data_IF_613592343174
#
_entry.id   IF_613592343174
#
_cell.length_a   1.000
_cell.length_b   1.000
_cell.length_c   1.000
_cell.angle_alpha   90.00
_cell.angle_beta   90.00
_cell.angle_gamma   90.00
#
_symmetry.space_group_name_H-M   'P 1'
#
loop_
_entity.id
_entity.type
_entity.pdbx_description
1 polymer ?
#
# COMPACT_ATOMS: atom_id res chain seq x y z
N UNK A 1 -43.90 27.20 85.65
CA UNK A 1 -43.66 25.78 86.35
C UNK A 1 -42.71 25.07 85.09
N UNK A 2 -41.60 24.93 84.86
CA UNK A 2 -40.69 23.93 84.32
C UNK A 2 -41.02 23.68 83.31
N UNK A 3 -39.71 24.36 82.10
CA UNK A 3 -39.81 23.90 80.77
C UNK A 3 -38.47 23.30 80.44
N UNK A 4 -38.99 21.93 79.59
CA UNK A 4 -37.62 20.80 79.37
C UNK A 4 -37.29 21.55 77.84
N UNK A 5 -36.49 21.93 77.98
CA UNK A 5 -35.52 21.96 76.95
C UNK A 5 -34.82 20.56 75.91
N UNK A 6 -35.62 20.44 74.92
CA UNK A 6 -34.65 19.09 73.94
C UNK A 6 -33.79 19.47 72.85
N UNK A 7 -32.63 19.01 73.18
CA UNK A 7 -31.86 19.68 72.40
C UNK A 7 -31.65 18.69 71.05
N UNK A 8 -31.86 19.19 69.51
CA UNK A 8 -31.50 18.37 68.35
C UNK A 8 -30.13 17.95 68.06
N UNK A 9 -29.38 17.27 68.16
CA UNK A 9 -28.13 16.99 67.40
C UNK A 9 -28.28 16.68 66.12
N UNK A 10 -27.93 17.59 64.94
CA UNK A 10 -27.39 16.97 63.91
C UNK A 10 -26.43 16.18 63.21
N UNK A 11 -26.56 15.04 63.10
CA UNK A 11 -25.58 14.48 62.56
C UNK A 11 -25.05 14.58 61.43
N UNK A 12 -24.32 14.96 61.30
CA UNK A 12 -23.94 15.49 59.10
C UNK A 12 -22.87 14.37 59.40
N UNK A 13 -23.81 13.58 57.89
CA UNK A 13 -23.30 12.37 56.90
C UNK A 13 -22.23 12.97 56.10
N UNK A 14 -20.92 13.14 56.76
CA UNK A 14 -19.74 13.65 55.03
C UNK A 14 -19.59 12.09 54.13
N UNK A 15 -20.97 12.41 53.37
CA UNK A 15 -20.20 11.15 51.99
C UNK A 15 -18.99 11.69 51.44
N UNK A 16 -18.09 10.93 51.94
CA UNK A 16 -16.57 10.57 51.21
C UNK A 16 -16.88 9.43 49.81
N UNK A 17 -17.54 10.19 48.80
CA UNK A 17 -17.47 9.88 47.58
C UNK A 17 -15.49 9.42 47.30
N UNK A 18 -14.94 8.70 47.78
CA UNK A 18 -14.36 7.63 46.81
C UNK A 18 -14.83 7.95 45.56
N UNK A 19 -13.86 8.78 44.90
CA UNK A 19 -13.71 8.63 43.48
C UNK A 19 -12.98 7.03 43.08
N UNK A 20 -13.55 6.15 42.86
CA UNK A 20 -12.72 4.83 41.95
C UNK A 20 -11.91 5.12 40.86
N UNK A 21 -10.79 5.35 40.96
CA UNK A 21 -10.29 5.46 39.81
C UNK A 21 -10.36 4.02 38.79
N UNK A 22 -10.62 3.81 38.15
CA UNK A 22 -11.09 2.55 36.92
C UNK A 22 -9.29 1.58 36.75
N UNK A 23 -9.09 1.00 37.70
CA UNK A 23 -8.78 -0.41 37.17
C UNK A 23 -8.10 -0.32 36.01
N UNK A 24 -7.11 -0.34 35.51
CA UNK A 24 -6.86 -0.24 33.97
C UNK A 24 -6.77 -1.70 34.25
N UNK A 25 -7.60 -2.47 33.13
CA UNK A 25 -8.08 -3.96 32.62
C UNK A 25 -6.79 -4.26 32.39
N UNK A 26 -6.49 -5.63 32.76
CA UNK A 26 -5.43 -6.31 31.86
C UNK A 26 -4.91 -5.85 30.80
N UNK A 27 -3.78 -5.86 30.63
CA UNK A 27 -3.02 -5.02 28.99
C UNK A 27 -3.21 -5.92 28.19
N UNK A 28 -3.41 -6.01 26.86
CA UNK A 28 -3.25 -6.43 25.48
C UNK A 28 -1.83 -7.22 25.36
N UNK A 29 -2.03 -7.92 25.31
CA UNK A 29 -0.88 -8.91 25.21
C UNK A 29 -0.34 -9.64 23.63
N UNK A 30 0.77 -8.57 23.52
CA UNK A 30 1.78 -8.79 22.38
C UNK A 30 2.55 -9.56 21.91
N UNK A 31 3.07 -10.08 21.55
CA UNK A 31 4.03 -10.67 21.18
C UNK A 31 4.48 -10.03 19.55
N UNK A 32 6.28 -10.29 19.59
CA UNK A 32 6.71 -9.66 18.59
C UNK A 32 7.70 -10.39 17.72
N UNK A 33 7.45 -10.57 17.05
CA UNK A 33 8.25 -11.54 15.73
C UNK A 33 9.47 -10.82 15.73
N UNK A 34 10.64 -11.92 15.11
CA UNK A 34 12.08 -11.28 14.60
C UNK A 34 11.49 -10.48 13.54
N UNK A 35 11.63 -9.50 13.31
CA UNK A 35 11.68 -8.98 12.01
C UNK A 35 12.78 -9.28 10.81
N UNK A 36 12.24 -9.30 9.82
CA UNK A 36 13.05 -9.90 8.49
C UNK A 36 13.84 -8.48 7.96
N UNK A 37 14.87 -8.42 8.40
CA UNK A 37 15.62 -7.29 7.73
C UNK A 37 17.12 -7.80 7.51
N UNK A 38 17.46 -7.52 6.09
CA UNK A 38 18.83 -7.24 6.02
C UNK A 38 20.08 -6.99 6.54
N UNK A 39 19.53 -5.69 8.00
CA UNK A 39 20.59 -5.25 8.49
C UNK A 39 20.13 -5.01 9.79
N UNK A 40 21.13 -5.81 10.66
CA UNK A 40 20.31 -5.46 12.02
C UNK A 40 19.15 -6.37 12.55
N UNK A 41 18.07 -7.00 12.47
CA UNK A 41 17.32 -7.21 12.22
C UNK A 41 16.41 -7.13 14.18
N UNK A 42 18.16 -7.76 14.99
CA UNK A 42 17.66 -8.08 16.10
C UNK A 42 17.09 -6.68 17.02
N UNK A 43 18.42 -6.09 17.04
CA UNK A 43 18.59 -4.55 17.27
C UNK A 43 17.13 -3.79 17.37
N UNK A 44 16.79 -3.99 15.79
CA UNK A 44 15.51 -3.37 15.58
C UNK A 44 14.42 -3.88 16.27
N UNK A 45 14.45 -5.18 16.75
CA UNK A 45 13.17 -6.00 17.84
C UNK A 45 13.38 -5.18 18.85
N UNK A 46 14.66 -5.07 19.31
CA UNK A 46 14.63 -4.63 20.90
C UNK A 46 14.45 -2.96 21.14
N UNK A 47 14.97 -2.78 19.78
CA UNK A 47 14.41 -1.25 19.95
C UNK A 47 12.36 -0.74 20.25
N UNK A 48 11.65 -1.68 19.30
CA UNK A 48 10.27 -1.77 19.22
C UNK A 48 9.85 -2.01 20.21
N UNK A 49 10.56 -3.37 20.91
CA UNK A 49 10.01 -3.87 22.32
C UNK A 49 9.93 -2.64 23.23
N UNK A 50 11.43 -2.23 23.27
CA UNK A 50 11.82 -1.03 24.01
C UNK A 50 10.53 -0.15 24.19
N UNK A 51 9.84 0.34 23.08
CA UNK A 51 9.31 1.63 22.77
C UNK A 51 8.27 0.79 23.23
N UNK A 52 7.46 -0.23 22.91
CA UNK A 52 6.12 -0.76 23.24
C UNK A 52 5.87 -1.23 24.53
N UNK A 53 6.86 -1.77 25.01
CA UNK A 53 6.68 -1.74 26.67
C UNK A 53 6.65 -0.52 27.66
N UNK A 54 6.73 0.82 27.22
CA UNK A 54 6.58 1.93 27.60
C UNK A 54 5.23 2.55 27.36
N UNK A 55 4.17 1.75 26.62
CA UNK A 55 2.91 1.86 26.19
C UNK A 55 1.81 1.66 27.45
N UNK A 56 0.84 2.67 27.44
CA UNK A 56 -0.23 1.94 28.65
C UNK A 56 -0.93 0.81 28.49
N UNK A 57 -1.20 -0.03 28.95
CA UNK A 57 -2.15 -0.93 28.49
C UNK A 57 -1.54 -2.07 27.91
N UNK A 58 -0.23 -2.01 27.21
CA UNK A 58 0.42 -3.44 26.49
C UNK A 58 1.41 -4.02 27.52
N UNK A 59 0.79 -5.39 27.09
CA UNK A 59 1.89 -6.53 28.17
C UNK A 59 2.82 -7.23 26.89
N UNK A 60 4.03 -7.16 26.82
CA UNK A 60 4.60 -7.74 25.79
C UNK A 60 4.83 -9.29 26.49
N UNK A 61 4.97 -10.22 25.75
CA UNK A 61 4.78 -11.87 26.18
C UNK A 61 6.11 -12.44 24.98
N UNK A 62 6.41 -13.54 25.60
CA UNK A 62 8.04 -14.33 25.44
C UNK A 62 7.60 -15.13 24.20
N UNK A 63 6.05 -15.56 24.37
CA UNK A 63 6.45 -16.30 22.81
C UNK A 63 4.10 -16.13 22.38
N UNK A 64 4.18 -16.65 21.56
CA UNK A 64 3.05 -16.85 20.66
C UNK A 64 1.51 -17.23 21.11
N UNK A 65 2.00 -17.95 21.42
CA UNK A 65 1.14 -18.89 22.61
C UNK A 65 0.30 -17.96 23.24
N UNK A 66 0.72 -17.28 23.84
CA UNK A 66 0.66 -16.07 25.42
C UNK A 66 0.14 -15.15 24.88
N UNK A 67 -0.22 -14.73 23.48
CA UNK A 67 -0.12 -13.36 22.69
C UNK A 67 -1.48 -13.27 22.42
N UNK A 68 -2.17 -12.00 22.28
CA UNK A 68 -3.64 -11.68 21.87
C UNK A 68 -3.25 -11.38 20.29
N UNK A 69 -2.21 -10.83 20.32
CA UNK A 69 -1.80 -9.88 19.03
C UNK A 69 -0.53 -10.37 18.59
N UNK A 70 -0.27 -10.11 17.19
CA UNK A 70 1.13 -10.57 16.92
C UNK A 70 1.37 -9.69 15.96
N UNK A 71 2.65 -9.13 16.50
CA UNK A 71 3.16 -7.92 15.92
C UNK A 71 4.30 -8.49 14.96
N UNK A 72 4.39 -9.02 13.54
CA UNK A 72 5.30 -9.33 12.37
C UNK A 72 6.03 -8.21 11.60
N UNK A 73 6.81 -8.46 11.11
CA UNK A 73 7.14 -7.30 9.84
C UNK A 73 8.64 -7.67 9.16
N UNK A 74 8.90 -6.56 8.33
CA UNK A 74 10.01 -6.84 7.49
C UNK A 74 10.60 -5.14 7.09
N UNK A 75 12.02 -5.24 6.51
CA UNK A 75 11.98 -3.82 5.78
C UNK A 75 13.45 -4.11 5.25
N UNK A 76 14.04 -3.10 5.08
CA UNK A 76 15.50 -3.08 5.04
C UNK A 76 16.21 -1.09 5.59
N UNK A 77 17.33 -1.17 5.32
CA UNK A 77 18.07 0.05 6.19
C UNK A 77 19.57 0.08 4.95
N UNK A 78 19.47 1.09 4.22
CA UNK A 78 20.56 0.82 3.46
C UNK A 78 21.49 2.35 3.60
N UNK A 79 22.72 3.09 2.98
CA UNK A 79 23.40 3.78 3.62
C UNK A 79 22.84 4.65 2.05
N UNK A 80 22.43 5.82 2.12
CA UNK A 80 21.93 7.01 0.63
C UNK A 80 23.36 7.04 0.55
N UNK A 81 24.15 7.65 1.50
CA UNK A 81 25.42 8.85 0.62
C UNK A 81 26.22 9.16 2.37
N UNK A 82 26.80 9.75 2.29
CA UNK A 82 27.38 10.34 3.65
C UNK A 82 27.52 12.02 3.48
N UNK A 83 27.15 12.55 4.66
CA UNK A 83 26.85 13.60 4.80
C UNK A 83 28.44 14.41 5.00
N UNK A 84 29.24 15.25 4.45
CA UNK A 84 30.63 15.93 4.66
C UNK A 84 30.49 16.78 6.00
N UNK A 85 31.24 16.80 6.89
CA UNK A 85 31.14 17.42 8.18
C UNK A 85 32.21 18.58 7.65
N UNK A 86 33.07 18.88 6.58
CA UNK A 86 33.82 19.92 6.14
C UNK A 86 33.41 19.97 4.67
N UNK A 87 32.60 20.93 4.24
CA UNK A 87 32.10 21.11 2.74
C UNK A 87 33.18 21.84 2.01
N UNK A 88 34.21 21.87 1.91
CA UNK A 88 35.49 22.77 1.09
C UNK A 88 36.74 22.34 0.53
N UNK A 89 36.28 20.87 1.38
CA UNK A 89 37.48 20.12 1.51
C UNK A 89 37.82 19.52 -0.22
N UNK A 90 36.72 18.91 -0.75
CA UNK A 90 36.71 18.43 -1.93
C UNK A 90 37.38 17.17 -2.10
N UNK A 91 37.50 16.06 -1.49
CA UNK A 91 37.56 15.24 -0.84
C UNK A 91 36.92 14.26 -0.74
N UNK A 92 36.46 12.92 -1.18
CA UNK A 92 35.10 11.75 -0.80
C UNK A 92 35.43 11.76 0.63
N UNK A 93 34.81 12.47 1.14
CA UNK A 93 34.35 12.03 2.84
C UNK A 93 34.66 10.30 3.25
N UNK A 94 35.73 9.64 3.38
CA UNK A 94 35.94 8.62 4.10
C UNK A 94 36.09 8.52 5.43
N UNK A 95 35.42 10.68 6.15
CA UNK A 95 35.04 10.52 7.79
C UNK A 95 33.26 10.94 7.86
N UNK A 96 32.51 11.22 6.97
CA UNK A 96 31.67 11.46 6.83
C UNK A 96 30.58 11.20 8.05
N UNK A 97 29.35 11.73 8.34
CA UNK A 97 27.98 11.11 9.01
C UNK A 97 27.35 10.44 7.92
N UNK A 98 27.12 9.16 8.14
CA UNK A 98 26.18 8.65 7.07
C UNK A 98 24.83 8.68 6.69
N UNK A 99 24.47 9.11 6.08
CA UNK A 99 22.95 9.46 5.99
C UNK A 99 22.33 7.98 4.79
N UNK A 100 20.72 7.79 6.08
CA UNK A 100 20.34 6.56 5.74
C UNK A 100 19.38 6.48 5.22
N UNK A 101 18.74 5.49 4.46
CA UNK A 101 17.09 5.34 3.85
C UNK A 101 16.98 4.03 4.49
N UNK A 102 15.59 3.60 4.22
CA UNK A 102 15.01 2.50 4.98
C UNK A 102 13.31 2.73 4.93
N UNK A 103 12.76 1.27 5.35
CA UNK A 103 12.01 1.58 5.50
C UNK A 103 11.23 -0.17 7.14
N UNK A 104 10.84 -0.08 7.38
CA UNK A 104 10.09 -1.07 7.78
C UNK A 104 8.17 -1.49 7.98
N UNK A 105 7.57 -2.01 6.77
CA UNK A 105 7.00 -2.97 6.85
C UNK A 105 5.85 -3.74 8.09
N UNK A 106 5.02 -3.13 9.29
CA UNK A 106 4.52 -3.75 10.11
C UNK A 106 3.18 -4.64 9.96
N UNK A 107 2.88 -5.65 10.72
CA UNK A 107 1.57 -5.91 10.65
C UNK A 107 1.05 -6.51 12.02
N UNK A 108 -0.22 -5.98 12.42
CA UNK A 108 -0.84 -7.12 13.86
C UNK A 108 -1.62 -8.04 13.26
N UNK A 109 -0.77 -9.36 13.68
CA UNK A 109 -2.33 -10.16 13.37
C UNK A 109 -2.63 -10.56 14.79
N UNK A 110 -4.66 -11.12 14.37
CA UNK A 110 -5.10 -11.62 15.66
C UNK A 110 -4.19 -13.13 16.11
N UNK A 111 -4.86 -13.74 17.26
CA UNK A 111 -4.85 -15.05 17.55
C UNK A 111 -4.98 -16.04 16.17
N UNK A 112 -5.58 -16.09 15.46
CA UNK A 112 -5.87 -16.99 14.19
C UNK A 112 -4.89 -16.54 12.47
N UNK A 113 -4.30 -15.82 13.19
CA UNK A 113 -2.76 -15.41 12.04
C UNK A 113 -3.41 -14.49 11.21
N UNK A 114 -4.90 -13.87 11.30
CA UNK A 114 -5.36 -12.89 9.96
C UNK A 114 -4.94 -11.53 10.44
N UNK A 115 -4.34 -10.45 9.43
CA UNK A 115 -3.63 -9.29 9.95
C UNK A 115 -5.07 -8.40 9.81
N UNK A 116 -4.85 -7.60 10.56
CA UNK A 116 -6.22 -6.98 10.75
C UNK A 116 -5.58 -5.76 10.75
N UNK A 117 -4.05 -4.94 10.99
CA UNK A 117 -3.18 -3.90 10.63
C UNK A 117 -2.10 -3.78 10.33
N UNK A 118 -1.90 -3.41 9.53
CA UNK A 118 -0.59 -2.73 8.95
C UNK A 118 0.18 -1.42 8.81
N UNK A 119 1.37 -1.25 9.25
CA UNK A 119 1.69 0.16 8.67
C UNK A 119 3.17 -0.13 7.91
N UNK A 120 3.90 1.02 7.40
CA UNK A 120 5.02 1.02 6.72
C UNK A 120 5.76 2.35 7.64
N UNK A 121 6.64 2.14 8.18
CA UNK A 121 7.61 3.18 8.61
C UNK A 121 8.68 3.40 7.88
N UNK A 122 8.88 4.56 7.17
CA UNK A 122 9.75 5.27 6.62
C UNK A 122 10.11 6.23 8.05
N UNK A 123 12.16 6.60 7.77
CA UNK A 123 12.48 7.83 8.21
C UNK A 123 12.22 8.95 7.86
N UNK A 124 11.75 10.11 8.75
CA UNK A 124 11.49 11.11 8.35
C UNK A 124 12.80 11.94 8.60
N UNK A 125 13.98 11.64 9.39
CA UNK A 125 15.52 12.33 9.39
C UNK A 125 16.33 11.28 8.76
N UNK A 126 17.60 11.79 8.22
CA UNK A 126 18.27 10.73 7.53
C UNK A 126 19.34 10.64 7.57
N UNK A 127 19.68 11.24 8.85
CA UNK A 127 20.88 11.66 10.00
C UNK A 127 20.63 10.76 11.49
N UNK A 128 21.69 10.00 11.96
CA UNK A 128 21.76 9.37 13.16
C UNK A 128 21.23 7.72 13.35
N UNK A 129 20.01 7.74 14.00
CA UNK A 129 20.01 6.38 14.66
C UNK A 129 18.89 5.58 14.28
N UNK A 130 18.60 5.61 12.79
CA UNK A 130 17.00 5.62 12.37
C UNK A 130 16.44 4.15 12.86
N UNK A 131 16.94 3.01 13.30
CA UNK A 131 15.75 1.89 13.74
C UNK A 131 15.73 2.44 15.07
N UNK A 132 16.20 3.39 15.89
CA UNK A 132 15.56 3.82 16.75
C UNK A 132 14.46 4.58 16.35
N UNK A 133 14.30 5.76 15.63
CA UNK A 133 13.33 6.27 14.77
C UNK A 133 12.33 5.83 14.50
N UNK A 134 13.02 4.26 13.27
CA UNK A 134 11.89 3.50 13.03
C UNK A 134 10.72 3.05 14.33
N UNK A 135 11.53 2.39 15.40
CA UNK A 135 10.81 1.64 16.48
C UNK A 135 10.02 2.68 17.08
N UNK A 136 10.41 3.96 17.34
CA UNK A 136 9.31 5.25 17.82
C UNK A 136 8.10 5.31 17.25
N UNK A 137 8.12 5.62 16.17
CA UNK A 137 7.19 5.54 14.67
C UNK A 137 6.11 3.96 14.80
N UNK A 138 6.63 3.06 14.71
CA UNK A 138 6.00 1.87 15.03
C UNK A 138 4.96 1.82 16.15
N UNK A 139 5.91 2.06 16.86
CA UNK A 139 5.38 2.06 18.65
C UNK A 139 3.94 2.97 18.51
N UNK A 140 4.44 4.04 18.10
CA UNK A 140 3.40 5.52 18.15
C UNK A 140 2.05 4.98 17.34
N UNK A 141 2.15 3.98 16.52
CA UNK A 141 1.12 3.17 15.49
C UNK A 141 0.46 2.45 15.56
N UNK A 142 1.36 1.42 16.35
CA UNK A 142 0.77 0.34 17.14
C UNK A 142 -0.35 0.92 18.02
N UNK A 143 0.39 1.88 19.22
CA UNK A 143 -0.56 2.30 20.15
C UNK A 143 -1.61 3.05 19.99
N UNK A 144 -1.65 3.45 19.06
CA UNK A 144 -3.01 4.28 18.13
C UNK A 144 -4.02 3.13 17.22
N UNK A 145 -3.38 1.87 16.54
CA UNK A 145 -4.36 0.69 16.33
C UNK A 145 -5.14 -0.08 17.42
N UNK A 146 -4.23 -0.01 18.82
CA UNK A 146 -4.61 -0.72 19.90
C UNK A 146 -5.56 0.26 20.57
N UNK A 147 -5.40 1.11 20.51
CA UNK A 147 -6.63 1.98 21.14
C UNK A 147 -8.03 2.46 20.41
N UNK A 148 -7.33 2.11 18.82
CA UNK A 148 -8.50 2.05 17.63
C UNK A 148 -9.64 0.81 17.87
N UNK A 149 -8.99 -0.45 18.32
CA UNK A 149 -9.49 -1.60 18.74
C UNK A 149 -9.96 -1.36 20.12
N UNK A 150 -9.69 -1.08 21.17
CA UNK A 150 -9.96 -1.12 22.33
C UNK A 150 -11.35 0.08 22.31
N UNK A 151 -11.17 0.95 21.89
CA UNK A 151 -12.49 1.65 21.38
C UNK A 151 -13.38 0.58 21.53
N UNK A 152 -14.56 0.21 22.59
CA UNK A 152 -15.78 -0.97 22.07
C UNK A 152 -15.82 -0.50 20.78
N UNK A 153 -15.47 -1.62 19.57
CA UNK A 153 -16.17 -1.84 18.45
C UNK A 153 -17.53 -1.87 18.85
N UNK A 154 -18.28 -0.84 18.76
CA UNK A 154 -19.29 -0.65 18.62
C UNK A 154 -19.14 -0.96 16.91
N UNK A 155 -18.98 -1.75 16.46
CA UNK A 155 -19.83 -2.43 15.16
C UNK A 155 -21.20 -1.74 15.63
N UNK A 156 -21.37 -0.77 15.34
CA UNK A 156 -22.36 0.51 14.76
C UNK A 156 -22.90 -0.16 13.97
N UNK A 157 -24.12 -1.10 14.20
CA UNK A 157 -24.82 -2.33 12.88
C UNK A 157 -25.53 -0.44 12.42
N UNK A 158 -25.25 -0.34 11.12
CA UNK A 158 -25.00 1.06 10.31
C UNK A 158 -26.51 1.15 11.01
N UNK A 159 -26.39 2.33 11.23
CA UNK A 159 -28.24 3.27 10.91
C UNK A 159 -29.18 2.58 10.42
N UNK A 160 -30.35 1.96 10.72
CA UNK A 160 -30.98 1.46 9.82
C UNK A 160 -31.69 2.06 8.28
N UNK A 161 -31.31 3.15 8.35
CA UNK A 161 -31.52 4.23 7.14
C UNK A 161 -30.09 4.79 7.21
N UNK A 162 -28.94 4.10 6.78
CA UNK A 162 -27.45 4.15 6.36
C UNK A 162 -27.45 3.95 4.67
N UNK A 163 -27.13 4.56 4.03
CA UNK A 163 -27.02 4.73 2.97
C UNK A 163 -26.01 3.70 2.55
N UNK A 164 -26.24 2.36 1.78
CA UNK A 164 -25.28 1.69 1.03
C UNK A 164 -24.87 1.79 -0.03
N UNK A 165 -23.06 2.06 -0.32
CA UNK A 165 -22.56 2.38 -1.26
C UNK A 165 -21.49 0.73 -1.52
N UNK A 166 -21.73 0.48 -2.68
CA UNK A 166 -20.70 -1.00 -2.97
C UNK A 166 -20.03 -0.53 -3.97
N UNK A 167 -18.49 -0.69 -3.61
CA UNK A 167 -17.25 -0.34 -4.75
C UNK A 167 -17.01 -1.62 -5.23
N UNK A 168 -16.33 -2.28 -5.91
CA UNK A 168 -15.44 -3.37 -6.58
C UNK A 168 -14.80 -3.13 -7.84
N UNK A 169 -13.74 -3.80 -7.39
CA UNK A 169 -12.12 -3.75 -8.74
C UNK A 169 -11.21 -4.19 -8.51
N UNK A 170 -10.01 -3.01 -9.08
CA UNK A 170 -8.65 -3.50 -8.72
C UNK A 170 -8.29 -4.06 -7.46
N UNK A 171 -7.34 -4.52 -7.29
CA UNK A 171 -6.54 -5.15 -6.50
C UNK A 171 -5.31 -4.04 -5.81
N UNK A 172 -4.76 -3.24 -6.50
CA UNK A 172 -3.90 -2.53 -6.75
C UNK A 172 -4.05 -1.50 -5.14
N UNK A 173 -5.29 -0.72 -5.37
CA UNK A 173 -5.39 0.39 -4.27
C UNK A 173 -6.01 -0.29 -3.10
N UNK A 174 -6.24 -1.90 -3.06
CA UNK A 174 -7.06 -2.16 -2.02
C UNK A 174 -6.71 -1.99 -0.56
N UNK A 175 -5.36 -2.02 -0.34
CA UNK A 175 -4.21 -1.53 1.06
C UNK A 175 -4.87 -0.46 1.48
N UNK A 176 -4.85 0.84 0.47
CA UNK A 176 -5.24 2.43 1.18
C UNK A 176 -6.56 2.10 0.92
N UNK A 177 -7.58 1.30 0.44
CA UNK A 177 -9.33 1.49 0.09
C UNK A 177 -9.77 0.95 1.41
N UNK A 178 -8.96 0.16 1.85
CA UNK A 178 -10.01 -0.63 3.16
C UNK A 178 -9.53 0.59 4.12
N UNK A 179 -8.34 1.27 3.77
CA UNK A 179 -8.31 2.15 5.32
C UNK A 179 -8.72 3.20 5.34
N UNK A 180 -9.07 3.65 3.99
CA UNK A 180 -10.14 5.22 3.68
C UNK A 180 -11.49 4.99 4.23
N UNK A 181 -12.18 3.40 3.83
CA UNK A 181 -13.73 3.21 4.24
C UNK A 181 -13.76 3.25 5.81
N UNK A 182 -12.87 2.14 6.31
CA UNK A 182 -12.56 2.18 7.69
C UNK A 182 -12.80 3.56 8.03
N UNK A 183 -11.99 4.60 7.76
CA UNK A 183 -11.94 5.96 8.51
C UNK A 183 -13.10 6.68 7.91
N UNK A 184 -13.49 6.77 6.58
CA UNK A 184 -14.55 7.55 6.24
C UNK A 184 -16.02 7.00 6.90
N UNK A 185 -16.43 5.81 7.04
CA UNK A 185 -17.16 5.01 8.12
C UNK A 185 -17.15 5.34 9.54
N UNK A 186 -16.22 5.88 9.87
CA UNK A 186 -15.78 6.92 11.15
C UNK A 186 -16.45 8.20 11.56
N UNK A 187 -16.25 8.79 10.47
CA UNK A 187 -16.49 10.26 10.17
C UNK A 187 -17.63 10.06 9.77
N UNK A 188 -18.35 9.57 9.03
CA UNK A 188 -19.60 9.64 8.14
C UNK A 188 -20.53 7.89 8.67
N UNK A 189 -21.18 8.09 9.68
CA UNK A 189 -21.98 7.07 10.41
C UNK A 189 -23.08 6.38 9.51
N UNK A 190 -23.92 7.54 8.84
CA UNK A 190 -24.64 7.59 8.03
C UNK A 190 -24.63 6.63 6.45
N UNK A 191 -23.42 6.29 6.12
CA UNK A 191 -22.61 5.71 4.84
C UNK A 191 -22.43 4.56 5.46
N UNK A 192 -22.72 3.86 4.81
CA UNK A 192 -22.17 2.39 4.89
C UNK A 192 -21.42 1.58 3.68
N UNK A 193 -20.38 2.06 3.31
CA UNK A 193 -19.35 1.87 2.55
C UNK A 193 -18.89 0.57 2.28
N UNK A 194 -18.65 -0.16 1.44
CA UNK A 194 -18.05 -1.80 0.79
C UNK A 194 -17.17 -1.59 -0.27
N UNK A 195 -16.03 -2.06 -0.24
CA UNK A 195 -15.20 -2.48 -1.55
C UNK A 195 -15.00 -3.87 -1.49
N UNK A 196 -14.62 -4.78 -2.53
CA UNK A 196 -14.22 -5.83 -3.38
C UNK A 196 -13.72 -6.04 -4.09
N UNK A 197 -12.02 -6.24 -3.89
CA UNK A 197 -10.81 -6.41 -4.40
C UNK A 197 -10.97 -7.64 -5.40
N UNK A 198 -12.00 -7.76 -6.47
CA UNK A 198 -11.80 -8.67 -7.43
C UNK A 198 -11.15 -9.38 -8.69
N UNK A 199 -10.25 -7.50 -8.73
CA UNK A 199 -9.71 -7.32 -10.22
C UNK A 199 -10.44 -6.27 -10.84
N UNK A 200 -9.92 -5.59 -11.79
CA UNK A 200 -10.30 -4.11 -12.69
C UNK A 200 -11.30 -4.68 -13.60
N UNK A 201 -11.01 -5.93 -14.18
CA UNK A 201 -12.22 -6.08 -15.20
C UNK A 201 -13.31 -6.46 -14.37
N UNK A 202 -13.62 -7.41 -13.61
CA UNK A 202 -14.66 -7.60 -12.95
C UNK A 202 -15.17 -6.74 -12.07
N UNK A 203 -14.35 -5.26 -11.48
CA UNK A 203 -14.98 -4.48 -10.87
C UNK A 203 -15.83 -4.14 -11.88
N UNK A 204 -15.27 -3.25 -12.79
CA UNK A 204 -15.84 -2.88 -14.03
C UNK A 204 -17.14 -3.35 -14.76
N UNK A 205 -17.31 -4.23 -14.79
CA UNK A 205 -18.69 -5.82 -15.10
C UNK A 205 -19.24 -5.32 -14.30
N UNK A 206 -19.24 -5.18 -12.81
CA UNK A 206 -20.05 -5.31 -11.91
C UNK A 206 -20.42 -4.06 -11.87
N UNK A 207 -20.00 -2.92 -11.86
CA UNK A 207 -20.31 -1.30 -12.16
C UNK A 207 -21.30 -1.27 -13.76
N UNK A 208 -20.62 -1.97 -14.93
CA UNK A 208 -21.72 -1.76 -15.83
C UNK A 208 -23.42 -2.83 -15.84
N UNK A 209 -22.96 -3.57 -14.82
CA UNK A 209 -24.09 -4.57 -14.74
C UNK A 209 -24.77 -3.92 -13.35
N UNK A 210 -24.42 -2.81 -13.24
CA UNK A 210 -25.53 -1.98 -11.47
C UNK A 210 -25.61 -2.80 -10.24
N UNK A 211 -24.76 -3.60 -10.45
CA UNK A 211 -24.27 -4.57 -9.36
C UNK A 211 -23.49 -3.80 -8.00
N UNK A 212 -22.36 -2.91 -8.53
CA UNK A 212 -21.70 -1.99 -8.26
C UNK A 212 -22.20 -0.44 -8.11
N UNK A 213 -21.82 0.65 -7.14
CA UNK A 213 -22.06 1.76 -7.69
C UNK A 213 -21.05 2.35 -8.25
N UNK A 214 -19.79 1.94 -7.78
CA UNK A 214 -18.68 2.55 -8.22
C UNK A 214 -17.88 1.41 -8.64
N UNK A 215 -16.92 1.49 -9.94
CA UNK A 215 -16.04 0.52 -10.11
C UNK A 215 -14.04 1.32 -9.39
N UNK A 216 -13.18 0.16 -9.88
CA UNK A 216 -12.16 0.99 -9.79
C UNK A 216 -10.98 0.46 -10.89
N UNK A 217 -9.94 0.67 -11.28
CA UNK A 217 -9.08 0.12 -12.20
C UNK A 217 -8.14 0.34 -12.74
N UNK A 218 -6.74 -0.13 -12.71
CA UNK A 218 -5.69 0.55 -13.24
C UNK A 218 -5.12 1.06 -14.74
N UNK A 219 -6.28 0.45 -15.18
CA UNK A 219 -6.60 0.48 -16.79
C UNK A 219 -6.99 1.99 -16.79
N UNK A 220 -6.94 2.92 -17.65
CA UNK A 220 -7.76 3.96 -17.68
C UNK A 220 -8.31 3.56 -19.27
N UNK A 221 -8.19 2.52 -19.96
CA UNK A 221 -9.23 2.16 -20.99
C UNK A 221 -10.28 1.56 -20.77
N UNK A 222 -10.49 0.95 -19.39
CA UNK A 222 -11.31 -0.10 -19.43
C UNK A 222 -12.63 -0.34 -19.69
N UNK A 223 -13.00 0.55 -19.07
CA UNK A 223 -14.40 0.93 -19.93
C UNK A 223 -14.44 0.54 -21.25
N UNK A 224 -13.67 1.41 -22.11
CA UNK A 224 -13.32 0.96 -24.07
C UNK A 224 -13.58 -0.33 -23.96
N UNK A 225 -12.62 -1.04 -23.26
CA UNK A 225 -12.22 -2.28 -24.02
C UNK A 225 -12.95 -3.27 -23.50
N UNK A 226 -14.06 -2.83 -22.38
CA UNK A 226 -15.70 -3.60 -21.76
C UNK A 226 -16.90 -3.39 -22.42
N UNK A 227 -16.71 -1.87 -22.69
CA UNK A 227 -18.24 -2.22 -23.14
C UNK A 227 -18.13 -1.09 -24.00
N UNK A 228 -17.45 -0.98 -25.62
CA UNK A 228 -16.90 0.00 -26.44
C UNK A 228 -18.34 0.95 -26.72
N UNK A 229 -18.32 2.35 -26.16
CA UNK A 229 -19.69 3.50 -26.56
C UNK A 229 -19.65 3.46 -25.33
N UNK A 230 -19.51 3.00 -24.49
CA UNK A 230 -20.17 3.48 -22.83
C UNK A 230 -19.13 4.23 -22.03
N UNK A 231 -17.95 4.72 -22.68
CA UNK A 231 -17.18 5.87 -21.82
C UNK A 231 -17.76 6.98 -21.42
N UNK A 232 -18.50 7.89 -22.53
CA UNK A 232 -18.98 8.62 -21.68
C UNK A 232 -20.08 8.65 -21.05
N UNK A 233 -20.56 7.79 -20.26
CA UNK A 233 -21.35 7.12 -19.49
C UNK A 233 -20.43 7.49 -17.87
N UNK A 234 -19.33 6.96 -17.80
CA UNK A 234 -18.63 7.41 -15.93
C UNK A 234 -17.51 8.06 -16.17
N UNK A 235 -17.28 9.08 -14.86
CA UNK A 235 -16.43 9.82 -14.64
C UNK A 235 -14.82 8.97 -14.43
N UNK A 236 -13.95 8.92 -14.69
CA UNK A 236 -12.55 8.60 -14.56
C UNK A 236 -12.19 9.30 -13.00
N UNK A 237 -12.13 9.00 -11.98
CA UNK A 237 -10.90 9.74 -10.57
C UNK A 237 -10.66 9.08 -10.43
N UNK A 238 -9.01 9.47 -10.59
CA UNK A 238 -7.73 9.38 -10.46
C UNK A 238 -7.88 9.07 -8.75
N UNK A 239 -7.14 8.14 -7.93
CA UNK A 239 -7.45 8.21 -6.57
C UNK A 239 -6.29 7.94 -5.85
N UNK A 240 -5.02 7.31 -6.69
CA UNK A 240 -4.01 7.34 -5.77
C UNK A 240 -2.63 6.60 -7.08
N UNK A 241 -1.45 7.03 -6.44
CA UNK A 241 -0.43 6.61 -7.59
C UNK A 241 0.40 5.18 -6.38
N UNK A 242 0.62 4.33 -7.70
CA UNK A 242 1.48 3.26 -7.03
C UNK A 242 2.25 2.98 -7.82
N UNK A 243 3.16 1.60 -7.89
CA UNK A 243 4.00 1.07 -8.69
C UNK A 243 4.01 -0.41 -8.42
N UNK A 244 3.98 -0.97 -9.98
CA UNK A 244 4.18 -2.49 -10.46
C UNK A 244 5.28 -2.54 -10.29
N UNK A 245 5.45 -3.60 -9.36
CA UNK A 245 7.08 -4.18 -9.34
C UNK A 245 7.29 -5.85 -9.18
N UNK A 246 8.66 -6.03 -10.28
CA UNK A 246 9.22 -7.35 -10.27
C UNK A 246 9.57 -7.78 -8.80
N UNK A 247 8.74 -9.04 -8.75
CA UNK A 247 8.92 -9.79 -7.16
C UNK A 247 9.60 -10.62 -7.69
N UNK A 248 10.89 -11.20 -6.60
CA UNK A 248 11.48 -12.56 -7.36
C UNK A 248 11.76 -13.15 -5.61
N UNK A 249 11.77 -14.37 -6.23
CA UNK A 249 12.10 -15.50 -4.65
C UNK A 249 13.26 -16.13 -5.01
N UNK A 250 14.78 -15.91 -5.04
CA UNK A 250 16.26 -16.27 -5.15
C UNK A 250 16.74 -16.69 -4.34
N UNK A 251 16.64 -18.00 -3.64
CA UNK A 251 17.65 -18.60 -2.69
C UNK A 251 19.32 -18.23 -3.23
N UNK A 252 19.39 -17.61 -2.24
CA UNK A 252 20.85 -17.39 -1.67
C UNK A 252 21.77 -16.46 -2.78
N UNK A 253 20.96 -15.82 -3.65
CA UNK A 253 20.98 -14.24 -4.52
C UNK A 253 21.19 -13.18 -3.43
N UNK A 254 22.44 -12.54 -2.59
CA UNK A 254 22.72 -11.35 -2.29
C UNK A 254 22.68 -9.91 -3.08
N UNK A 255 21.68 -8.66 -3.09
CA UNK A 255 22.14 -7.87 -3.89
C UNK A 255 20.59 -7.76 -4.60
N UNK A 256 20.45 -6.51 -5.37
CA UNK A 256 19.39 -5.86 -6.06
C UNK A 256 19.62 -6.40 -7.34
N UNK A 257 18.45 -7.27 -7.94
CA UNK A 257 18.38 -8.01 -8.90
C UNK A 257 17.70 -6.74 -9.94
N UNK A 258 18.64 -6.37 -11.29
CA UNK A 258 18.19 -5.50 -12.16
C UNK A 258 17.61 -6.15 -13.30
N UNK A 259 16.31 -5.35 -13.84
CA UNK A 259 15.60 -5.76 -15.37
C UNK A 259 15.73 -4.78 -16.11
N UNK A 260 16.24 -5.04 -17.71
CA UNK A 260 16.16 -3.99 -18.93
C UNK A 260 14.26 -5.11 -19.26
N UNK A 261 13.73 -4.14 -20.00
CA UNK A 261 12.64 -3.98 -20.48
C UNK A 261 12.36 -5.41 -21.29
N UNK A 262 13.27 -5.72 -22.38
CA UNK A 262 13.89 -6.98 -22.70
C UNK A 262 13.99 -7.99 -22.30
N UNK A 263 14.78 -8.33 -21.14
CA UNK A 263 15.15 -9.09 -19.84
C UNK A 263 13.40 -9.80 -19.52
N UNK A 264 12.64 -8.50 -19.38
CA UNK A 264 11.04 -8.68 -18.85
C UNK A 264 10.50 -9.12 -20.09
N UNK A 265 10.79 -8.70 -21.08
CA UNK A 265 9.56 -9.66 -22.16
C UNK A 265 10.12 -10.96 -22.52
N UNK A 266 11.54 -10.93 -22.35
CA UNK A 266 11.89 -12.19 -22.87
C UNK A 266 11.46 -13.27 -21.42
N UNK A 267 11.53 -13.01 -20.37
CA UNK A 267 11.16 -13.98 -19.35
C UNK A 267 9.59 -14.26 -19.69
N UNK A 268 8.62 -12.99 -19.73
CA UNK A 268 7.33 -13.42 -19.41
C UNK A 268 6.62 -14.17 -21.25
N UNK A 269 7.68 -14.08 -22.08
CA UNK A 269 7.27 -14.75 -23.57
C UNK A 269 7.95 -16.16 -23.59
N UNK A 270 8.85 -16.22 -22.56
CA UNK A 270 9.53 -17.94 -22.33
C UNK A 270 10.47 -17.96 -23.17
N UNK A 271 11.52 -16.78 -23.77
CA UNK A 271 12.34 -16.77 -24.49
C UNK A 271 13.66 -16.89 -23.86
N UNK A 272 13.45 -16.51 -22.18
CA UNK A 272 14.39 -16.53 -21.11
C UNK A 272 13.97 -17.38 -20.24
N UNK A 273 14.43 -18.67 -20.14
CA UNK A 273 13.63 -19.59 -18.70
C UNK A 273 14.86 -20.04 -17.74
N UNK A 274 15.89 -19.37 -17.86
CA UNK A 274 16.70 -19.46 -16.56
C UNK A 274 17.51 -18.44 -16.13
N UNK A 275 17.82 -18.36 -15.18
CA UNK A 275 18.35 -16.92 -14.26
C UNK A 275 19.92 -16.46 -14.10
N UNK A 276 20.33 -17.59 -14.88
CA UNK A 276 21.89 -17.72 -15.14
C UNK A 276 22.00 -16.97 -16.66
N UNK A 277 21.05 -16.56 -17.29
CA UNK A 277 20.78 -16.53 -18.97
C UNK A 277 21.99 -14.85 -19.39
N UNK A 278 22.50 -15.21 -20.59
CA UNK A 278 23.31 -14.07 -20.34
C UNK A 278 22.84 -12.45 -20.80
N UNK A 279 21.65 -12.60 -20.77
CA UNK A 279 21.07 -11.17 -21.09
C UNK A 279 20.91 -10.52 -19.61
N UNK A 280 20.32 -11.72 -18.38
CA UNK A 280 19.72 -11.14 -17.24
C UNK A 280 21.60 -10.92 -16.83
N UNK A 281 22.40 -12.19 -16.67
CA UNK A 281 24.09 -11.59 -16.49
C UNK A 281 24.30 -10.09 -16.87
N UNK A 282 24.15 -9.92 -18.23
CA UNK A 282 24.55 -8.41 -18.62
C UNK A 282 23.73 -7.41 -17.53
N UNK A 283 22.70 -7.29 -17.14
CA UNK A 283 22.41 -6.07 -16.57
C UNK A 283 22.81 -6.75 -15.22
N UNK A 284 23.42 -7.41 -14.44
CA UNK A 284 23.64 -7.71 -13.40
C UNK A 284 25.09 -7.82 -13.26
N UNK A 285 25.90 -7.43 -13.28
CA UNK A 285 27.15 -7.85 -13.09
C UNK A 285 28.01 -7.62 -11.99
N UNK A 286 28.21 -8.48 -11.65
CA UNK A 286 28.82 -8.86 -10.09
C UNK A 286 27.84 -9.24 -9.15
N UNK A 287 26.53 -9.84 -9.72
CA UNK A 287 25.63 -10.86 -8.93
C UNK A 287 26.17 -12.16 -9.95
N UNK A 288 25.89 -13.38 -8.37
CA UNK A 288 26.01 -14.52 -9.11
C UNK A 288 25.00 -15.14 -9.10
N UNK A 289 24.38 -15.49 -10.47
CA UNK A 289 23.09 -15.56 -10.99
C UNK A 289 22.76 -17.10 -11.37
N UNK A 290 22.19 -17.63 -10.72
CA UNK A 290 22.09 -19.76 -10.07
C UNK A 290 21.65 -20.19 -11.28
N UNK A 291 22.52 -21.13 -11.81
CA UNK A 291 21.92 -21.92 -12.94
C UNK A 291 19.99 -22.47 -12.58
N UNK A 292 19.42 -21.94 -12.17
CA UNK A 292 18.13 -22.29 -12.00
C UNK A 292 16.90 -21.91 -12.99
N UNK A 293 16.09 -22.68 -13.04
CA UNK A 293 14.84 -22.55 -14.23
C UNK A 293 13.92 -21.49 -13.68
N UNK A 294 13.58 -20.61 -14.44
CA UNK A 294 12.44 -19.21 -14.41
C UNK A 294 11.33 -19.83 -13.86
N UNK A 295 10.46 -19.67 -12.85
CA UNK A 295 9.20 -20.01 -12.71
C UNK A 295 8.27 -18.32 -12.73
N UNK A 296 7.68 -18.34 -13.96
CA UNK A 296 6.86 -17.24 -14.26
C UNK A 296 5.74 -16.92 -13.34
N UNK A 297 5.20 -16.36 -12.77
CA UNK A 297 3.84 -16.06 -12.02
C UNK A 297 3.33 -15.05 -12.73
N UNK A 298 2.13 -14.90 -12.66
CA UNK A 298 1.08 -13.71 -13.64
C UNK A 298 -0.64 -13.90 -13.32
N UNK A 299 -1.30 -12.90 -13.23
CA UNK A 299 -2.18 -12.51 -12.52
C UNK A 299 -3.56 -13.45 -13.38
N UNK A 300 -4.53 -14.34 -13.19
CA UNK A 300 -5.85 -15.12 -13.24
C UNK A 300 -6.61 -14.15 -13.73
N UNK A 301 -6.43 -13.02 -13.14
CA UNK A 301 -8.00 -12.43 -12.97
C UNK A 301 -7.68 -10.97 -14.21
N UNK A 302 -8.91 -10.51 -14.72
CA UNK A 302 -9.04 -9.40 -15.61
C UNK A 302 -7.80 -8.65 -14.78
N UNK A 303 -6.63 -7.90 -14.52
CA UNK A 303 -6.15 -7.18 -13.62
C UNK A 303 -5.44 -5.77 -14.32
N UNK A 304 -5.62 -4.54 -13.61
CA UNK A 304 -5.26 -3.38 -14.34
C UNK A 304 -3.37 -3.57 -14.05
N UNK A 305 -3.05 -4.28 -12.43
CA UNK A 305 -1.53 -4.77 -12.66
C UNK A 305 -0.88 -5.22 -13.60
N UNK A 306 -1.25 -6.39 -14.35
CA UNK A 306 -0.93 -6.91 -15.34
C UNK A 306 -1.11 -5.64 -16.86
N UNK A 307 -2.17 -4.91 -16.83
CA UNK A 307 -2.55 -3.95 -17.80
C UNK A 307 -1.26 -2.48 -17.78
N UNK A 308 -0.92 -2.12 -16.90
CA UNK A 308 0.34 -1.26 -16.59
C UNK A 308 1.79 -2.00 -16.89
N UNK A 309 1.95 -3.61 -15.94
CA UNK A 309 3.06 -4.04 -16.53
C UNK A 309 2.93 -4.42 -18.22
N UNK A 310 2.14 -4.93 -19.09
CA UNK A 310 2.07 -5.02 -20.51
C UNK A 310 2.58 -3.90 -21.55
N UNK A 311 1.53 -2.94 -20.68
CA UNK A 311 2.03 -1.60 -21.38
C UNK A 311 2.83 -0.69 -21.11
N UNK A 312 3.72 -0.98 -19.89
CA UNK A 312 5.27 -0.94 -20.08
C UNK A 312 6.25 -1.23 -21.17
N UNK A 313 5.63 -2.86 -21.29
CA UNK A 313 6.61 -3.84 -22.61
C UNK A 313 5.80 -3.60 -23.76
N UNK A 314 4.92 -3.04 -24.20
CA UNK A 314 4.11 -2.80 -25.13
C UNK A 314 5.28 -1.12 -25.64
N UNK A 315 5.18 -0.23 -24.50
CA UNK A 315 5.64 0.70 -24.75
C UNK A 315 7.58 0.80 -25.27
N UNK A 316 8.21 -0.23 -24.80
CA UNK A 316 9.20 -0.35 -24.32
C UNK A 316 10.20 -1.37 -25.60
N UNK A 317 9.08 -2.56 -25.89
CA UNK A 317 9.99 -3.79 -26.75
C UNK A 317 8.98 -4.16 -27.88
N UNK A 318 8.94 -3.69 -29.35
CA UNK A 318 8.49 -3.67 -30.19
C UNK A 318 8.12 -5.14 -30.45
N UNK A 319 8.92 -6.50 -30.18
CA UNK A 319 8.45 -7.50 -30.31
C UNK A 319 7.06 -7.89 -29.33
N UNK A 320 6.90 -7.37 -27.80
CA UNK A 320 6.09 -7.25 -27.39
C UNK A 320 4.69 -6.76 -27.76
N UNK A 321 4.69 -5.31 -28.41
CA UNK A 321 3.73 -4.98 -29.03
C UNK A 321 2.85 -5.49 -30.22
N UNK A 322 4.06 -6.13 -30.97
CA UNK A 322 3.27 -7.09 -32.06
C UNK A 322 2.55 -8.43 -31.38
N UNK A 323 2.75 -8.90 -30.46
CA UNK A 323 2.80 -10.18 -30.07
C UNK A 323 1.61 -10.29 -29.08
N UNK A 324 1.57 -9.35 -28.13
CA UNK A 324 0.63 -9.15 -26.66
C UNK A 324 -0.20 -8.08 -26.66
N UNK A 325 0.53 -7.23 -26.88
CA UNK A 325 0.41 -6.04 -26.51
C UNK A 325 -0.15 -5.85 -25.18
N UNK A 326 -0.62 -4.25 -24.68
CA UNK A 326 -1.02 -3.68 -23.31
C UNK A 326 -2.59 -4.36 -23.00
N UNK A 327 -2.91 -5.31 -21.93
CA UNK A 327 -4.00 -5.87 -21.58
C UNK A 327 -4.02 -5.96 -20.10
N UNK A 328 -5.55 -5.95 -19.78
CA UNK A 328 -6.42 -6.52 -18.82
C UNK A 328 -6.12 -7.74 -18.80
N UNK A 329 -6.14 -8.46 -19.41
CA UNK A 329 -6.17 -10.30 -19.60
C UNK A 329 -5.32 -10.85 -20.49
N UNK A 330 -3.85 -10.24 -20.52
CA UNK A 330 -2.88 -11.14 -21.61
C UNK A 330 -2.93 -12.46 -21.66
N UNK A 331 -2.48 -12.73 -23.31
CA UNK A 331 -2.08 -14.20 -23.48
C UNK A 331 -0.50 -14.64 -22.90
N UNK A 332 -0.73 -14.91 -21.65
CA UNK A 332 0.41 -15.44 -21.18
C UNK A 332 0.91 -16.71 -21.83
N UNK A 333 2.14 -16.52 -22.75
CA UNK A 333 2.65 -17.81 -23.27
C UNK A 333 3.15 -19.64 -22.29
N UNK A 334 3.84 -18.62 -20.91
CA UNK A 334 3.96 -19.18 -20.00
C UNK A 334 3.94 -18.71 -18.46
N UNK A 335 3.80 -19.54 -17.51
CA UNK A 335 3.88 -19.69 -15.90
C UNK A 335 2.80 -20.61 -15.50
N UNK A 336 2.40 -19.59 -14.28
CA UNK A 336 1.51 -20.28 -13.23
C UNK A 336 0.54 -19.08 -12.94
N UNK A 337 -0.44 -19.31 -12.94
CA UNK A 337 -1.46 -18.12 -12.67
C UNK A 337 -2.00 -18.19 -11.44
N UNK A 338 -2.35 -16.88 -10.56
CA UNK A 338 -2.77 -16.59 -9.27
C UNK A 338 -3.40 -15.15 -9.31
N UNK A 339 -4.70 -15.45 -8.36
CA UNK A 339 -5.88 -14.40 -8.11
C UNK A 339 -4.98 -12.67 -7.28
N UNK A 340 -5.38 -11.50 -7.87
CA UNK A 340 -4.98 -11.00 -7.46
C UNK A 340 -3.28 -10.30 -7.08
N UNK A 341 -3.17 -8.88 -6.32
CA UNK A 341 -1.55 -9.23 -6.29
C UNK A 341 -1.22 -9.93 -5.10
N UNK A 342 -2.20 -10.20 -4.14
CA UNK A 342 -2.07 -11.44 -2.76
C UNK A 342 -1.43 -12.67 -3.50
N UNK A 343 -2.04 -13.33 -4.60
CA UNK A 343 -2.07 -14.63 -4.88
C UNK A 343 -0.62 -14.51 -5.27
N UNK A 344 -0.77 -13.46 -5.84
CA UNK A 344 0.83 -13.85 -6.70
C UNK A 344 2.14 -13.31 -6.11
N UNK A 345 1.94 -12.72 -5.16
CA UNK A 345 2.66 -12.55 -4.09
C UNK A 345 3.04 -13.58 -3.15
N UNK A 346 2.27 -14.81 -2.86
CA UNK A 346 1.63 -15.69 -1.94
C UNK A 346 2.40 -16.97 -2.83
N UNK A 347 2.40 -16.85 -4.24
CA UNK A 347 2.74 -18.17 -5.03
C UNK A 347 4.56 -17.93 -5.15
N UNK A 348 4.57 -16.54 -5.54
CA UNK A 348 5.81 -16.14 -5.89
C UNK A 348 6.91 -16.87 -4.05
N UNK A 349 6.69 -15.86 -3.17
CA UNK A 349 7.22 -16.50 -1.97
C UNK A 349 7.27 -18.26 -1.87
N UNK A 350 6.35 -19.26 -1.82
CA UNK A 350 6.51 -20.06 -2.20
C UNK A 350 7.34 -20.95 -3.02
N UNK A 351 7.64 -20.28 -4.22
CA UNK A 351 8.29 -21.16 -5.24
C UNK A 351 9.56 -21.01 -5.12
N UNK A 352 10.67 -21.01 -4.90
CA UNK A 352 12.48 -20.95 -5.36
C UNK A 352 12.67 -20.90 -6.85
N UNK A 353 12.92 -19.75 -7.60
CA UNK A 353 13.36 -19.44 -9.19
C UNK A 353 12.00 -18.74 -9.61
N UNK A 354 11.13 -18.31 -8.36
CA UNK A 354 9.75 -17.60 -8.96
C UNK A 354 10.45 -15.90 -9.48
N UNK A 355 9.41 -15.50 -10.52
CA UNK A 355 9.67 -14.20 -10.47
C UNK A 355 7.94 -14.30 -10.82
N UNK A 356 7.51 -13.11 -10.38
CA UNK A 356 6.16 -12.26 -10.69
C UNK A 356 6.16 -10.63 -10.26
N UNK A 357 5.18 -10.44 -10.72
CA UNK A 357 4.77 -8.76 -10.56
C UNK A 357 3.49 -8.96 -9.74
N UNK A 358 3.95 -7.41 -8.46
CA UNK A 358 2.54 -6.81 -8.01
C UNK A 358 2.32 -5.41 -7.66
N UNK A 359 1.62 -4.92 -7.06
CA UNK A 359 1.72 -3.12 -6.78
C UNK A 359 2.87 -3.68 -5.57
N UNK A 360 3.61 -2.61 -5.32
CA UNK A 360 4.69 -1.99 -3.99
C UNK A 360 4.33 -2.50 -3.22
N UNK A 361 3.35 -2.30 -2.73
CA UNK A 361 3.21 -2.70 -0.97
C UNK A 361 2.85 -3.94 -0.55
N UNK A 362 2.43 -4.60 -1.55
CA UNK A 362 2.21 -6.20 -1.59
C UNK A 362 3.65 -6.84 -1.29
N UNK A 363 5.02 -6.20 -2.64
CA UNK A 363 5.74 -6.86 -1.94
C UNK A 363 6.79 -6.41 -0.82
N UNK A 364 6.38 -5.12 -0.29
CA UNK A 364 6.73 -4.70 1.24
C UNK A 364 5.97 -5.45 2.31
N UNK A 365 4.75 -5.72 2.29
CA UNK A 365 4.20 -6.40 3.15
C UNK A 365 4.31 -7.85 3.26
N UNK A 366 4.15 -8.40 2.01
CA UNK A 366 4.64 -9.96 1.38
C UNK A 366 6.63 -10.31 2.38
N UNK A 367 6.96 -9.08 2.63
CA UNK A 367 8.73 -9.12 2.30
C UNK A 367 9.28 -9.75 1.63
N UNK A 368 9.04 -9.45 0.27
CA UNK A 368 9.32 -9.94 -0.82
C UNK A 368 10.64 -9.07 -1.52
N UNK A 369 11.52 -9.73 -1.77
CA UNK A 369 13.10 -8.79 -2.92
C UNK A 369 11.91 -8.61 -4.03
N UNK A 370 12.74 -7.22 -4.41
CA UNK A 370 11.71 -7.08 -6.07
C UNK A 370 12.84 -6.19 -6.47
N UNK A 371 12.81 -6.55 -7.75
CA UNK A 371 13.87 -6.08 -8.80
C UNK A 371 13.92 -4.38 -9.14
N UNK A 372 15.04 -4.04 -9.74
CA UNK A 372 15.20 -2.30 -9.98
C UNK A 372 14.54 -2.92 -11.96
N UNK A 373 14.42 -2.08 -12.05
CA UNK A 373 13.59 -1.89 -13.94
C UNK A 373 14.59 -0.70 -14.39
N UNK A 374 14.97 -0.46 -15.46
CA UNK A 374 15.59 0.26 -16.22
C UNK A 374 14.73 0.97 -16.95
N UNK A 375 14.36 2.30 -16.56
CA UNK A 375 13.86 3.62 -17.12
C UNK A 375 14.52 3.94 -18.53
N UNK A 376 13.52 5.01 -18.69
CA UNK A 376 13.75 5.44 -20.37
C UNK A 376 14.93 6.26 -20.37
N UNK A 377 15.41 7.13 -18.94
CA UNK A 377 16.77 7.53 -19.00
C UNK A 377 18.22 6.65 -18.90
N UNK A 378 17.61 4.97 -19.41
CA UNK A 378 18.56 4.39 -18.47
C UNK A 378 19.03 3.88 -17.70
N UNK A 379 18.50 4.54 -16.66
CA UNK A 379 19.09 4.36 -15.33
C UNK A 379 17.81 2.88 -14.79
N UNK A 380 19.07 1.75 -13.77
CA UNK A 380 18.51 0.71 -13.53
C UNK A 380 17.82 1.39 -12.23
N UNK A 381 15.95 2.03 -12.14
CA UNK A 381 15.33 2.50 -10.54
C UNK A 381 14.84 1.43 -10.26
N UNK A 382 15.18 1.35 -8.41
CA UNK A 382 14.32 0.85 -7.52
C UNK A 382 12.85 1.46 -7.63
N UNK A 383 11.95 0.71 -7.22
CA UNK A 383 10.50 1.36 -6.78
C UNK A 383 10.73 1.92 -5.44
N UNK A 384 10.57 3.55 -4.80
CA UNK A 384 10.55 4.21 -3.88
C UNK A 384 9.67 5.05 -3.76
N UNK A 385 8.91 5.91 -3.06
CA UNK A 385 7.68 6.94 -3.20
C UNK A 385 8.47 7.89 -4.17
N UNK A 386 9.58 8.33 -3.73
CA UNK A 386 10.62 9.59 -4.16
C UNK A 386 10.63 8.70 -6.25
N UNK A 387 10.79 7.98 -6.17
CA UNK A 387 10.91 7.17 -7.73
C UNK A 387 9.72 7.53 -8.30
N UNK A 388 8.68 6.75 -7.74
CA UNK A 388 7.44 6.92 -8.03
C UNK A 388 6.76 8.49 -8.23
N UNK A 389 7.06 9.75 -7.29
CA UNK A 389 7.14 10.98 -7.24
C UNK A 389 7.20 11.67 -8.55
N UNK A 390 8.93 11.24 -8.83
CA UNK A 390 9.45 11.80 -10.18
C UNK A 390 8.74 11.13 -11.72
N UNK A 391 7.95 10.03 -11.63
CA UNK A 391 7.38 9.65 -12.31
C UNK A 391 6.02 10.49 -13.12
N UNK A 392 5.32 10.90 -11.72
CA UNK A 392 4.56 11.87 -11.37
C UNK A 392 4.59 13.20 -12.43
N UNK A 393 5.98 13.31 -11.59
CA UNK A 393 6.07 14.84 -12.15
C UNK A 393 7.00 15.17 -12.98
N UNK A 394 7.01 14.18 -13.70
CA UNK A 394 7.57 14.17 -15.27
C UNK A 394 6.53 13.79 -16.53
N UNK A 395 5.56 13.68 -16.18
CA UNK A 395 4.53 12.82 -16.71
C UNK A 395 3.56 14.29 -17.55
N UNK A 396 2.95 13.97 -18.57
CA UNK A 396 2.12 15.24 -19.37
C UNK A 396 1.57 15.47 -18.54
N UNK A 397 0.60 16.69 -18.67
CA UNK A 397 -0.30 17.07 -18.23
C UNK A 397 -1.67 16.21 -18.50
N UNK A 398 -2.82 16.55 -17.76
CA UNK A 398 -3.82 15.50 -17.41
C UNK A 398 -4.69 15.75 -18.57
N UNK A 399 -5.36 14.98 -19.25
CA UNK A 399 -6.36 15.02 -20.82
C UNK A 399 -7.46 15.96 -19.52
N UNK A 400 -8.56 16.05 -20.53
CA UNK A 400 -9.95 16.47 -20.06
C UNK A 400 -10.82 15.49 -19.34
N UNK A 401 -10.34 14.18 -19.45
CA UNK A 401 -11.29 12.90 -19.28
C UNK A 401 -10.23 11.91 -18.48
N UNK A 402 -8.97 12.61 -17.54
CA UNK A 402 -8.83 12.47 -16.89
C UNK A 402 -8.01 10.54 -17.41
N UNK A 403 -7.36 10.51 -18.37
CA UNK A 403 -6.93 9.56 -18.71
C UNK A 403 -5.18 9.81 -19.00
N UNK A 404 -4.68 9.75 -17.71
CA UNK A 404 -3.25 10.03 -17.62
C UNK A 404 -2.30 8.35 -18.00
N UNK A 405 -1.24 8.58 -18.69
CA UNK A 405 -0.33 7.39 -18.30
C UNK A 405 1.21 8.00 -17.63
N UNK A 406 1.61 7.68 -16.58
CA UNK A 406 3.11 7.76 -15.92
C UNK A 406 3.76 6.19 -16.47
N UNK A 407 3.46 5.43 -17.19
CA UNK A 407 3.96 4.43 -17.48
C UNK A 407 5.13 4.90 -18.82
N UNK A 408 6.57 4.39 -18.15
CA UNK A 408 7.55 4.86 -18.76
C UNK A 408 7.72 6.02 -19.39
N UNK A 409 7.37 7.05 -17.72
CA UNK A 409 7.82 8.52 -17.52
C UNK A 409 8.99 8.87 -17.88
N UNK A 410 9.53 9.81 -19.21
CA UNK A 410 10.54 10.40 -18.86
C UNK A 410 11.12 10.47 -17.17
N UNK A 411 12.70 11.21 -17.30
CA UNK A 411 13.50 12.01 -16.15
C UNK A 411 14.44 10.36 -15.50
N UNK A 412 15.40 11.55 -14.76
CA UNK A 412 16.34 11.08 -13.96
C UNK A 412 15.53 10.13 -12.79
N UNK A 413 15.81 8.61 -11.99
CA UNK A 413 15.12 8.49 -11.17
C UNK A 413 13.69 8.16 -11.04
N UNK A 414 13.35 8.64 -12.09
CA UNK A 414 11.03 8.17 -12.71
C UNK A 414 11.81 6.55 -12.61
N UNK A 415 10.46 6.27 -11.67
CA UNK A 415 10.51 4.68 -11.77
C UNK A 415 8.95 3.73 -13.29
N UNK A 416 10.04 3.40 -14.52
CA UNK A 416 9.29 2.99 -15.07
C UNK A 416 7.65 2.54 -15.01
N UNK A 417 7.96 1.84 -13.90
CA UNK A 417 6.10 0.97 -14.01
C UNK A 417 5.62 1.73 -12.78
N UNK A 418 5.15 2.73 -12.89
CA UNK A 418 3.94 3.47 -11.93
C UNK A 418 2.90 3.85 -12.78
N UNK A 419 1.77 3.95 -11.91
CA UNK A 419 0.45 4.14 -12.45
C UNK A 419 -0.50 4.47 -11.40
N UNK A 420 -1.26 5.32 -12.41
CA UNK A 420 -2.78 5.61 -11.82
C UNK A 420 -3.50 4.22 -11.02
N UNK A 421 -4.34 4.44 -10.09
CA UNK A 421 -5.89 3.86 -9.99
C UNK A 421 -6.88 4.76 -10.39
N UNK A 422 -7.96 4.67 -11.17
CA UNK A 422 -9.31 5.39 -10.98
C UNK A 422 -9.98 4.39 -10.90
N UNK A 423 -11.10 5.10 -9.67
CA UNK A 423 -12.66 5.07 -9.29
C UNK A 423 -13.12 5.53 -10.45
N UNK A 424 -13.97 4.58 -11.04
CA UNK A 424 -14.69 4.95 -12.50
C UNK A 424 -16.21 5.00 -11.38
N UNK A 425 -16.61 6.02 -11.94
CA UNK A 425 -18.21 6.42 -11.26
C UNK A 425 -19.33 7.13 -12.05
N UNK A 426 -20.30 6.65 -12.32
CA UNK A 426 -21.84 7.27 -13.01
C UNK A 426 -21.82 8.34 -13.26
N UNK A 427 -21.72 9.13 -14.53
CA UNK A 427 -21.89 10.55 -14.20
C UNK A 427 -23.59 11.06 -14.16
N UNK A 428 -24.17 9.88 -13.77
CA UNK A 428 -25.60 10.27 -13.89
C UNK A 428 -26.22 8.75 -12.90
N UNK A 429 -27.01 9.80 -11.60
CA UNK A 429 -26.99 8.32 -10.85
C UNK A 429 -28.65 8.76 -10.49
N UNK A 430 -29.72 7.44 -10.71
CA UNK A 430 -31.00 7.87 -10.22
C UNK A 430 -31.54 7.83 -9.05
N UNK A 431 -30.71 7.40 -7.89
CA UNK A 431 -30.83 7.50 -6.63
C UNK A 431 -29.86 9.01 -5.95
N UNK A 432 -30.52 9.86 -6.17
CA UNK A 432 -29.96 11.29 -5.33
C UNK A 432 -28.98 10.90 -4.16
N UNK A 433 -29.73 10.27 -2.88
CA UNK A 433 -28.59 10.23 -1.92
C UNK A 433 -28.38 8.97 -1.96
N UNK A 434 -27.34 8.12 -2.64
CA UNK A 434 -26.27 6.99 -3.13
C UNK A 434 -25.84 8.43 -3.69
N UNK A 435 -26.06 9.13 -5.00
CA UNK A 435 -25.04 10.20 -5.43
C UNK A 435 -24.40 11.06 -5.02
N UNK A 436 -24.98 11.82 -3.55
CA UNK A 436 -24.49 12.83 -2.92
C UNK A 436 -23.51 12.09 -2.14
N UNK A 437 -23.75 10.49 -1.35
CA UNK A 437 -22.97 10.01 -0.37
C UNK A 437 -21.95 9.71 -1.19
N UNK A 438 -21.84 9.34 -2.55
CA UNK A 438 -20.40 8.67 -3.38
C UNK A 438 -19.52 9.83 -3.66
N UNK A 439 -20.22 11.18 -4.18
CA UNK A 439 -19.68 12.30 -4.09
C UNK A 439 -18.60 12.92 -2.92
N UNK A 440 -20.00 13.21 -1.90
CA UNK A 440 -19.05 12.88 -0.52
C UNK A 440 -17.67 12.34 -0.16
N UNK A 441 -17.78 10.83 -0.49
CA UNK A 441 -16.75 10.21 -0.30
C UNK A 441 -15.77 10.34 -0.86
N UNK A 442 -15.95 10.41 -2.57
CA UNK A 442 -15.16 10.73 -3.40
C UNK A 442 -14.36 12.10 -2.81
N UNK A 443 -14.25 13.22 -2.85
CA UNK A 443 -14.11 14.86 -2.00
C UNK A 443 -13.44 14.25 -0.45
N UNK A 444 -13.94 13.28 -0.47
CA UNK A 444 -13.37 12.88 1.20
C UNK A 444 -11.89 12.01 1.05
N UNK A 445 -11.32 11.40 -0.02
CA UNK A 445 -10.67 10.51 -0.91
C UNK A 445 -9.31 11.59 -1.42
N UNK A 446 -10.10 12.75 -1.95
CA UNK A 446 -9.30 13.62 -2.61
C UNK A 446 -8.68 14.55 -1.80
N UNK A 447 -9.19 14.78 -0.61
CA UNK A 447 -8.80 15.84 0.39
C UNK A 447 -7.69 15.03 1.63
N UNK A 448 -8.69 14.88 2.64
CA UNK A 448 -8.35 13.84 4.05
C UNK A 448 -7.73 12.46 3.48
N UNK A 449 -8.18 11.35 3.02
CA UNK A 449 -8.06 10.63 2.53
C UNK A 449 -6.25 10.62 1.51
N UNK A 450 -6.10 11.49 0.66
CA UNK A 450 -4.49 11.78 0.07
C UNK A 450 -3.48 11.95 1.07
N UNK A 451 -3.97 12.57 2.60
CA UNK A 451 -2.91 12.32 3.56
C UNK A 451 -2.36 11.00 4.15
N UNK A 452 -3.23 10.40 4.13
CA UNK A 452 -2.87 8.61 4.61
C UNK A 452 -2.23 8.10 3.31
N UNK A 453 -2.05 8.33 2.50
CA UNK A 453 -1.58 7.42 1.04
C UNK A 453 0.01 7.80 1.39
N UNK A 454 0.65 7.73 1.73
CA UNK A 454 1.96 7.61 1.98
C UNK A 454 2.08 7.02 3.11
N UNK A 455 1.62 7.15 3.89
CA UNK A 455 2.23 6.08 5.44
C UNK A 455 1.92 4.49 4.53
N UNK A 456 0.93 4.62 3.66
CA UNK A 456 0.35 3.20 2.85
C UNK A 456 1.85 2.92 1.79
N UNK A 457 2.78 3.52 1.22
CA UNK A 457 3.46 3.24 -0.06
C UNK A 457 3.07 3.45 -1.13
N UNK A 458 1.63 4.64 -0.89
CA UNK A 458 1.33 5.44 -2.52
C UNK A 458 1.70 6.74 -2.29
N UNK A 459 1.69 7.07 -3.80
CA UNK A 459 2.27 8.82 -3.60
C UNK A 459 1.02 9.77 -3.79
N UNK A 460 0.86 10.42 -3.37
CA UNK A 460 -0.53 11.48 -3.49
C UNK A 460 -0.81 12.23 -4.72
N UNK A 461 -1.75 12.66 -5.05
CA UNK A 461 -2.40 13.28 -6.28
C UNK A 461 -1.38 14.27 -6.89
N UNK A 462 -1.41 15.08 -7.58
CA UNK A 462 -0.96 16.54 -7.90
C UNK A 462 -2.13 17.35 -7.47
N UNK A 463 -1.82 18.63 -6.88
CA UNK A 463 -2.83 19.48 -6.30
C UNK A 463 -3.41 19.75 -7.17
N UNK A 464 -2.91 20.28 -8.70
CA UNK A 464 -3.81 20.68 -9.68
C UNK A 464 -4.43 19.77 -9.97
N UNK A 465 -4.65 18.29 -10.29
CA UNK A 465 -5.25 17.53 -10.26
C UNK A 465 -6.31 17.42 -9.64
N UNK A 466 -5.78 17.08 -8.44
CA UNK A 466 -7.19 17.24 -7.28
C UNK A 466 -8.27 18.24 -7.89
N UNK A 467 -7.66 19.61 -7.66
CA UNK A 467 -8.74 20.52 -8.19
C UNK A 467 -9.62 20.56 -9.51
N UNK A 468 -9.03 19.86 -10.46
CA UNK A 468 -9.79 19.41 -11.53
C UNK A 468 -10.62 18.11 -11.43
N UNK A 469 -10.34 17.50 -10.92
CA UNK A 469 -10.88 16.59 -9.88
C UNK A 469 -12.27 16.66 -9.52
N UNK A 470 -11.92 17.27 -8.54
CA UNK A 470 -12.98 18.04 -7.63
C UNK A 470 -14.48 18.84 -8.22
N UNK A 471 -13.73 19.81 -9.54
CA UNK A 471 -14.42 20.37 -10.01
C UNK A 471 -15.31 19.47 -11.08
N UNK A 472 -15.20 18.21 -11.25
CA UNK A 472 -15.79 17.61 -12.30
C UNK A 472 -16.81 16.02 -11.19
N UNK A 473 -16.29 16.42 -10.11
CA UNK A 473 -17.13 15.68 -9.27
C UNK A 473 -18.49 16.12 -8.90
N UNK A 474 -18.58 18.10 -8.93
CA UNK A 474 -19.66 18.34 -8.66
C UNK A 474 -20.42 18.77 -9.93
N UNK A 475 -20.26 18.19 -11.47
CA UNK A 475 -21.04 17.28 -12.49
C UNK A 475 -21.89 15.87 -12.51
N UNK A 476 -21.50 15.07 -11.77
CA UNK A 476 -22.22 14.50 -11.52
C UNK A 476 -23.87 14.61 -11.18
N UNK A 477 -24.67 13.60 -11.73
CA UNK A 477 -26.34 14.61 -11.75
C UNK A 477 -27.07 13.14 -11.62
#
# INVERSE_FOLDING_TARGET
MKSAFRSMWIAGMVCCCTLAVPSAGPGRRLFVEPFTTKTAPEKLREYVMAELSKLPGVSLVASEAGAEDILGGGGEIWVKGYRSLNPRSGRLPSDGTPVYGGYLSVELKNGRGETWWSYLATPENDAGDISKELAKRIAKHVAAALEQDRAPSREMAPPQSAVALRGAGATFPYPVYAKWLTNYRRENPNVDISYEAVGSEAGIRRLLAGSADFGASDNPHAIQEISPGDEGKYLLVPSVVGAVVPIVNLPGVAGDIGFTPEALAGIYSGTIAKWNDPVLRQCNKGLSLPDLAIVVVHRADGSGTSYAWTDFLTQTVPGWKAQTGASLNPKWPVGRSANGNEGVASLVKEMGGAIGYVEYIYALQHHLNFGKVRNRAGELVAASLESIEAAVSHAAPPAADFKISIVNAPGAGAYPIASFTWMVVPVRMADETKRAALVGFLKWVLGPGQAQSAALGYVKLPKELVKREEAALDGIR
#
